data_IF_985510818597
#
_entry.id   IF_985510818597
#
_cell.length_a   1.000
_cell.length_b   1.000
_cell.length_c   1.000
_cell.angle_alpha   90.00
_cell.angle_beta   90.00
_cell.angle_gamma   90.00
#
_symmetry.space_group_name_H-M   'P 1'
#
loop_
_entity.id
_entity.type
_entity.pdbx_description
1 polymer ?
#
# COMPACT_ATOMS: atom_id res chain seq x y z
N UNK A 1 -16.43 -1.71 1.37
CA UNK A 1 -15.93 -1.23 2.80
C UNK A 1 -14.52 -0.50 2.02
N UNK A 2 -14.69 1.17 2.73
CA UNK A 2 -13.49 1.35 2.87
C UNK A 2 -12.57 1.35 4.28
N UNK A 3 -11.30 1.60 3.54
CA UNK A 3 -10.14 1.45 4.27
C UNK A 3 -8.71 2.36 4.28
N UNK A 4 -8.25 3.00 5.24
CA UNK A 4 -7.45 4.33 5.58
C UNK A 4 -5.87 3.06 5.40
N UNK A 5 -5.40 3.98 4.79
CA UNK A 5 -3.94 2.98 4.55
C UNK A 5 -2.76 4.55 4.91
N UNK A 6 -2.14 3.80 5.87
CA UNK A 6 -0.52 4.75 5.83
C UNK A 6 0.23 4.24 5.20
N UNK A 7 0.79 4.85 4.10
CA UNK A 7 1.89 4.67 3.46
C UNK A 7 3.70 5.57 3.63
N UNK A 8 4.35 4.97 3.57
CA UNK A 8 5.34 5.05 3.90
C UNK A 8 6.81 4.54 3.04
N UNK A 9 7.88 5.21 2.69
CA UNK A 9 9.30 4.60 2.61
C UNK A 9 9.91 3.36 3.44
N UNK A 10 10.31 1.97 2.66
CA UNK A 10 10.59 1.52 3.57
C UNK A 10 12.36 1.68 3.52
N UNK A 11 12.82 1.48 5.01
CA UNK A 11 13.72 2.07 4.84
C UNK A 11 15.03 1.42 4.25
N UNK A 12 16.09 1.68 3.58
CA UNK A 12 17.71 1.02 3.23
C UNK A 12 17.41 0.53 1.78
N UNK A 13 15.87 0.78 1.18
CA UNK A 13 15.18 0.33 0.45
C UNK A 13 14.52 1.88 -1.07
N UNK A 14 15.24 1.58 -2.42
CA UNK A 14 14.54 2.95 -3.13
C UNK A 14 12.89 2.35 -3.82
N UNK A 15 12.28 1.51 -3.53
CA UNK A 15 10.97 1.27 -4.32
C UNK A 15 10.29 0.55 -3.81
N UNK A 16 10.55 0.26 -2.59
CA UNK A 16 9.51 -0.11 -1.17
C UNK A 16 9.00 0.58 -0.22
N UNK A 17 7.72 0.09 -0.74
CA UNK A 17 6.64 0.83 0.56
C UNK A 17 5.97 0.62 1.62
N UNK A 18 5.98 0.77 3.20
CA UNK A 18 5.39 -0.07 3.49
C UNK A 18 3.84 0.51 3.93
N UNK A 19 3.04 -0.53 3.72
CA UNK A 19 1.68 0.41 3.39
C UNK A 19 1.05 -0.73 5.10
N UNK A 20 0.41 -0.12 5.89
CA UNK A 20 0.24 0.05 7.39
C UNK A 20 -1.72 0.08 6.90
N UNK A 21 -2.45 -0.97 6.73
CA UNK A 21 -3.78 -0.70 7.52
C UNK A 21 -4.38 -1.34 8.41
N UNK A 22 -5.54 -1.18 8.82
CA UNK A 22 -6.23 -1.99 10.07
C UNK A 22 -6.12 -3.15 10.47
N UNK A 23 -6.09 -4.36 9.34
CA UNK A 23 -5.32 -5.62 9.48
C UNK A 23 -4.13 -5.79 9.31
N UNK A 24 -3.17 -4.76 9.08
CA UNK A 24 -1.45 -5.02 9.35
C UNK A 24 -0.95 -4.22 8.41
N UNK A 25 0.43 -4.33 8.45
CA UNK A 25 1.70 -3.48 7.71
C UNK A 25 2.03 -4.83 6.64
N UNK A 26 2.10 -4.29 5.62
CA UNK A 26 2.39 -5.12 3.93
C UNK A 26 3.06 -4.46 3.47
N UNK A 27 3.95 -4.76 2.39
CA UNK A 27 5.42 -4.25 1.76
C UNK A 27 4.36 -3.83 0.33
N UNK A 28 4.76 -2.99 -0.61
CA UNK A 28 4.32 -3.00 -1.53
C UNK A 28 5.56 -2.22 -2.50
N UNK A 29 5.54 -2.49 -3.61
CA UNK A 29 6.27 -1.66 -5.17
C UNK A 29 5.87 -0.47 -4.99
N UNK A 30 6.70 0.75 -5.10
CA UNK A 30 6.28 2.14 -5.46
C UNK A 30 5.80 1.86 -6.83
N UNK A 31 5.80 1.25 -7.81
CA UNK A 31 5.53 1.09 -9.53
C UNK A 31 4.30 1.05 -9.17
N UNK A 32 3.47 -0.43 -8.61
CA UNK A 32 2.14 -0.56 -8.14
C UNK A 32 1.48 0.67 -7.56
N UNK A 33 2.10 1.12 -6.50
CA UNK A 33 1.24 2.50 -5.83
C UNK A 33 1.25 3.21 -6.64
N UNK A 34 2.09 3.84 -7.02
CA UNK A 34 1.54 5.04 -8.69
C UNK A 34 0.79 4.43 -10.02
N UNK A 35 0.56 3.33 -10.22
CA UNK A 35 -0.42 2.54 -11.03
C UNK A 35 -1.88 2.47 -9.79
N UNK A 36 -1.71 3.10 -9.19
CA UNK A 36 -2.73 2.09 -8.49
C UNK A 36 -3.39 4.18 -7.95
N UNK A 37 -2.81 4.52 -7.26
CA UNK A 37 -3.14 5.80 -6.78
C UNK A 37 -2.87 6.99 -7.76
N UNK A 38 -2.31 7.27 -8.68
CA UNK A 38 -1.65 7.97 -9.63
C UNK A 38 -0.55 9.05 -8.99
N UNK A 39 -0.07 9.95 -10.01
CA UNK A 39 1.39 10.62 -9.76
C UNK A 39 1.35 11.44 -8.70
N UNK A 40 -0.07 11.73 -8.40
CA UNK A 40 0.22 13.42 -7.41
C UNK A 40 0.44 12.80 -5.81
N UNK A 41 -0.17 11.44 -5.97
CA UNK A 41 0.08 10.95 -4.49
C UNK A 41 0.99 10.34 -4.20
N UNK A 42 2.37 10.04 -5.23
CA UNK A 42 3.50 9.60 -5.66
C UNK A 42 3.89 10.92 -5.00
N UNK A 43 4.23 11.87 -5.85
CA UNK A 43 4.75 13.15 -5.69
C UNK A 43 4.51 14.17 -3.68
N UNK A 44 3.48 13.37 -3.50
CA UNK A 44 3.14 13.85 -1.96
C UNK A 44 4.13 13.16 -1.08
N UNK A 45 4.19 11.43 -1.71
CA UNK A 45 4.85 10.39 -1.11
C UNK A 45 6.64 10.51 -1.47
N UNK A 46 6.93 11.94 -2.14
CA UNK A 46 8.22 11.64 -2.68
C UNK A 46 8.94 13.20 -1.71
N UNK A 47 7.72 14.08 -1.11
CA UNK A 47 8.41 15.38 -0.89
C UNK A 47 8.16 15.33 0.77
N UNK A 48 7.31 14.22 1.39
CA UNK A 48 6.73 13.91 2.18
C UNK A 48 7.43 13.23 3.36
N UNK A 49 7.99 12.03 2.72
CA UNK A 49 7.89 10.53 3.16
C UNK A 49 6.92 9.71 3.87
N UNK A 50 5.67 10.47 3.25
CA UNK A 50 4.54 9.46 4.13
C UNK A 50 3.12 10.09 3.41
N UNK A 51 2.14 9.52 3.12
CA UNK A 51 1.10 10.20 2.82
C UNK A 51 -0.20 8.95 3.10
N UNK A 52 -1.02 9.42 3.57
CA UNK A 52 -2.34 8.68 3.42
C UNK A 52 -3.44 8.49 2.69
N UNK A 53 -3.81 6.98 2.23
CA UNK A 53 -4.95 7.35 1.28
C UNK A 53 -6.20 6.34 1.54
N UNK A 54 -6.96 6.63 1.14
CA UNK A 54 -8.36 5.65 0.83
C UNK A 54 -8.44 4.84 -0.15
N UNK A 55 -8.95 3.68 0.34
CA UNK A 55 -8.80 2.30 -0.84
C UNK A 55 -10.30 1.83 -0.35
N UNK A 56 -10.81 1.19 -1.46
CA UNK A 56 -11.80 0.18 -1.65
C UNK A 56 -11.09 -1.26 -0.70
N UNK A 57 -11.48 -1.69 0.46
CA UNK A 57 -10.87 -2.77 0.65
C UNK A 57 -11.40 -3.90 0.04
N UNK A 58 -10.93 -4.25 -0.68
CA UNK A 58 -11.47 -5.63 -1.74
C UNK A 58 -11.42 -7.24 -0.37
N UNK A 59 -12.74 -7.38 -0.43
CA UNK A 59 -13.10 -8.66 0.74
C UNK A 59 -12.04 -10.19 0.29
N UNK A 60 -11.24 -9.86 1.33
CA UNK A 60 -10.00 -11.11 1.75
C UNK A 60 -10.39 -12.45 0.87
N UNK A 61 -10.43 -12.86 -0.19
CA UNK A 61 -10.59 -13.69 -0.98
C UNK A 61 -9.59 -14.62 -0.63
N UNK A 62 -9.87 -15.19 0.54
CA UNK A 62 -9.18 -16.68 1.30
C UNK A 62 -8.85 -17.50 0.04
N UNK A 63 -7.47 -17.81 -0.07
CA UNK A 63 -6.79 -18.50 -1.06
C UNK A 63 -7.05 -20.10 -0.62
N UNK A 64 -8.03 -21.01 -1.53
CA UNK A 64 -8.57 -21.92 -0.84
C UNK A 64 -7.12 -22.69 -0.66
N UNK A 65 -7.07 -23.24 0.70
CA UNK A 65 -6.43 -24.21 0.89
C UNK A 65 -6.54 -25.16 0.18
N UNK A 66 -5.63 -25.93 -0.64
CA UNK A 66 -5.39 -27.16 -1.07
C UNK A 66 -4.80 -27.44 -0.13
N UNK A 67 -5.80 -28.65 0.91
CA UNK A 67 -5.16 -29.76 1.08
C UNK A 67 -5.04 -31.05 0.38
N UNK A 68 -4.18 -31.86 0.04
CA UNK A 68 -3.79 -32.62 -0.66
C UNK A 68 -4.48 -33.92 0.02
#
# INVERSE_FOLDING_TARGET
MTEILNVRWKPGTLDTLLVTSPAGTLEWSALIFERIFGRAVMDALYLRGRVTVTREALPQQHAPSTAA
#
